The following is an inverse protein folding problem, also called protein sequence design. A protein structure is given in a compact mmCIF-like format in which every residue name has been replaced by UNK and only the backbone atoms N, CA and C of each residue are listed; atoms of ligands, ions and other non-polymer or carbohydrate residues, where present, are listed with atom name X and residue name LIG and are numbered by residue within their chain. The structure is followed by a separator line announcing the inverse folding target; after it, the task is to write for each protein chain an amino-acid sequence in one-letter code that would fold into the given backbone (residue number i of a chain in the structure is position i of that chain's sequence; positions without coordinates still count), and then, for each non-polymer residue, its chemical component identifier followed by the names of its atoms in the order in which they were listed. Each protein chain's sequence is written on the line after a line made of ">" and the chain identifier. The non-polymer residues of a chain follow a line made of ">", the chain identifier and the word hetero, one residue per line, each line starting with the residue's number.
data_IF_373467809718
#
_entry.id   IF_373467809718
#
_cell.length_a   1.000
_cell.length_b   1.000
_cell.length_c   1.000
_cell.angle_alpha   90.00
_cell.angle_beta   90.00
_cell.angle_gamma   90.00
#
_symmetry.space_group_name_H-M   'P 1'
#
loop_
_entity.id
_entity.type
_entity.pdbx_description
1 polymer ?
#
# COMPACT_ATOMS: atom_id res chain seq x y z
N UNK A 1 21.08 1.18 3.55
CA UNK A 1 19.79 1.05 3.52
C UNK A 1 19.01 0.12 3.80
N UNK A 2 17.48 0.92 4.17
CA UNK A 2 16.76 0.33 4.76
C UNK A 2 15.63 -0.39 3.31
N UNK A 3 15.22 -1.66 3.74
CA UNK A 3 14.53 -2.21 2.73
C UNK A 3 13.30 -1.49 2.86
N UNK A 4 12.77 -0.71 1.92
CA UNK A 4 12.10 0.42 2.04
C UNK A 4 10.87 -0.57 1.74
N UNK A 5 10.78 -1.84 0.96
CA UNK A 5 9.94 -2.86 0.02
C UNK A 5 9.66 -3.52 1.38
N UNK A 6 10.19 -4.41 2.52
CA UNK A 6 10.49 -4.89 3.46
C UNK A 6 9.36 -4.17 5.00
N UNK A 7 9.98 -2.59 5.12
CA UNK A 7 9.49 -2.01 5.60
C UNK A 7 7.69 -1.37 5.10
N UNK A 8 7.48 -1.59 4.26
CA UNK A 8 5.95 -1.05 3.92
C UNK A 8 5.32 -2.03 3.62
N UNK A 9 5.29 -3.36 3.25
CA UNK A 9 4.78 -4.75 3.31
C UNK A 9 4.45 -4.85 5.07
N UNK A 10 5.45 -4.60 6.27
CA UNK A 10 5.51 -4.77 7.63
C UNK A 10 4.22 -4.28 8.12
N UNK A 11 4.71 -3.12 7.32
CA UNK A 11 3.06 -1.98 8.22
C UNK A 11 2.13 -1.96 7.48
N UNK A 12 1.94 -2.57 6.12
CA UNK A 12 0.52 -2.97 5.48
C UNK A 12 -0.05 -4.31 6.26
N UNK A 13 0.50 -4.93 6.23
CA UNK A 13 0.44 -6.43 7.29
C UNK A 13 -0.33 -6.31 8.03
N UNK A 14 0.39 -5.25 9.01
CA UNK A 14 -0.36 -4.86 10.32
C UNK A 14 -1.55 -4.18 10.37
N UNK A 15 -1.72 -3.53 9.46
CA UNK A 15 -3.09 -3.26 9.40
C UNK A 15 -4.13 -3.89 8.34
N UNK A 16 -3.62 -5.51 7.92
CA UNK A 16 -4.45 -6.38 7.61
C UNK A 16 -4.73 -7.44 8.35
N UNK A 17 -4.22 -7.13 9.49
CA UNK A 17 -4.65 -7.76 10.87
C UNK A 17 -6.32 -7.03 11.63
N UNK A 18 -5.91 -6.35 11.47
CA UNK A 18 -7.77 -5.69 12.01
C UNK A 18 -8.69 -5.73 10.80
N UNK A 19 -9.61 -5.07 11.29
CA UNK A 19 -10.86 -4.90 10.29
C UNK A 19 -10.13 -3.92 9.37
N UNK A 20 -11.27 -4.49 7.63
CA UNK A 20 -10.23 -4.35 6.65
C UNK A 20 -10.90 -2.90 6.24
N UNK A 21 -10.43 -1.78 6.10
CA UNK A 21 -10.76 -0.72 5.56
C UNK A 21 -9.86 0.16 4.74
N UNK A 22 -10.23 0.08 3.54
CA UNK A 22 -9.89 0.81 2.50
C UNK A 22 -8.83 2.35 2.57
N UNK A 23 -9.86 3.15 3.18
CA UNK A 23 -9.08 4.35 4.16
C UNK A 23 -7.93 3.85 4.95
N UNK A 24 -7.63 3.41 5.43
CA UNK A 24 -6.35 3.58 6.32
C UNK A 24 -5.06 2.80 5.24
N UNK A 25 -5.67 1.97 4.31
CA UNK A 25 -4.71 1.64 3.56
C UNK A 25 -4.13 2.54 2.84
N UNK A 26 -4.87 3.26 2.45
CA UNK A 26 -4.53 4.60 0.90
C UNK A 26 -3.48 5.80 2.07
N UNK A 27 -4.13 5.85 3.42
CA UNK A 27 -3.09 6.61 4.54
C UNK A 27 -2.58 6.21 5.19
N UNK A 28 -2.20 5.12 4.92
CA UNK A 28 -0.78 4.35 4.96
C UNK A 28 0.24 4.57 3.91
N UNK A 29 -0.04 4.68 2.65
CA UNK A 29 0.64 4.48 1.46
C UNK A 29 1.06 6.13 1.33
N UNK A 30 -0.11 7.12 1.57
CA UNK A 30 -0.09 8.15 1.41
C UNK A 30 1.52 9.15 2.51
N UNK A 31 1.21 8.41 3.94
CA UNK A 31 2.32 8.83 4.92
C UNK A 31 3.56 8.07 4.18
N UNK A 32 3.43 7.12 3.61
CA UNK A 32 4.83 6.11 3.71
C UNK A 32 5.56 7.16 2.10
N UNK A 33 4.73 7.70 1.57
CA UNK A 33 5.28 8.58 -0.25
C UNK A 33 5.59 9.35 0.65
N UNK A 34 5.08 10.04 1.66
CA UNK A 34 5.86 11.34 2.29
C UNK A 34 7.21 11.29 3.10
N UNK A 35 7.34 9.98 3.81
CA UNK A 35 8.23 9.93 4.89
C UNK A 35 9.50 9.54 3.39
N UNK A 36 9.17 8.80 2.41
CA UNK A 36 10.57 8.19 1.94
C UNK A 36 10.57 8.26 0.71
N UNK A 37 11.96 8.51 0.38
CA UNK A 37 12.72 8.74 -1.49
C UNK A 37 12.32 7.44 -2.02
N UNK A 38 11.70 6.89 -2.64
CA UNK A 38 11.57 5.47 -3.19
C UNK A 38 11.75 5.41 -4.59
N UNK A 39 12.87 5.26 -4.79
CA UNK A 39 13.75 4.61 -6.15
C UNK A 39 13.55 3.45 -6.40
N UNK A 40 12.95 2.46 -5.71
CA UNK A 40 12.01 1.01 -5.94
C UNK A 40 10.94 1.34 -6.85
N UNK A 41 11.44 1.24 -8.37
CA UNK A 41 10.11 1.44 -9.19
C UNK A 41 8.50 0.77 -8.96
N UNK A 42 8.86 -0.58 -8.24
CA UNK A 42 7.94 -1.34 -8.25
C UNK A 42 6.69 -1.30 -7.22
N UNK A 43 7.64 -0.56 -6.06
CA UNK A 43 7.66 -0.44 -4.95
C UNK A 43 6.70 1.11 -5.47
N UNK A 44 7.50 1.91 -5.95
CA UNK A 44 6.67 3.46 -5.97
C UNK A 44 5.40 3.05 -6.88
N UNK A 45 5.03 2.36 -7.93
CA UNK A 45 4.05 1.92 -8.45
C UNK A 45 3.02 1.35 -7.01
N UNK A 46 3.03 0.57 -6.58
CA UNK A 46 2.11 0.07 -5.39
C UNK A 46 1.60 1.42 -4.66
N UNK A 47 2.80 2.39 -4.00
CA UNK A 47 2.52 3.68 -3.05
C UNK A 47 1.54 4.29 -3.34
N UNK A 48 1.75 4.61 -4.99
CA UNK A 48 1.01 5.88 -5.66
C UNK A 48 -0.27 4.82 -5.97
N UNK A 49 -0.68 3.82 -5.82
CA UNK A 49 -2.07 3.36 -7.19
C UNK A 49 -2.68 3.55 -5.09
N UNK A 50 -1.79 2.74 -3.89
CA UNK A 50 -2.79 2.77 -2.90
C UNK A 50 -3.27 3.84 -2.11
N UNK A 51 -2.41 4.95 -2.24
CA UNK A 51 -2.78 6.57 -1.63
C UNK A 51 -3.83 7.24 -2.70
N UNK A 52 -4.44 6.41 -3.45
CA UNK A 52 -5.17 6.84 -4.55
C UNK A 52 -6.67 6.10 -3.97
N UNK A 53 -6.59 4.95 -3.47
CA UNK A 53 -7.97 4.29 -2.90
C UNK A 53 -9.11 5.22 -1.95
N UNK A 54 -9.05 5.93 -1.60
CA UNK A 54 -9.92 6.83 -0.99
C UNK A 54 -10.25 8.24 -1.38
N UNK A 55 -10.06 7.69 -2.95
CA UNK A 55 -10.20 9.10 -3.68
C UNK A 55 -12.02 8.37 -3.90
N UNK A 56 -12.60 7.62 -3.70
CA UNK A 56 -13.64 7.71 -4.45
C UNK A 56 -14.19 5.94 -4.24
N UNK A 57 -15.47 5.37 -4.22
CA UNK A 57 -15.97 4.04 -4.27
C UNK A 57 -15.22 3.30 -4.94
N UNK A 58 -15.32 3.49 -6.81
CA UNK A 58 -14.69 3.49 -7.26
C UNK A 58 -13.18 2.44 -7.73
N UNK A 59 -12.62 3.17 -6.37
CA UNK A 59 -10.95 3.09 -6.75
C UNK A 59 -10.86 2.40 -4.96
N UNK A 60 -11.65 1.87 -4.69
CA UNK A 60 -11.44 1.38 -3.36
C UNK A 60 -11.25 -0.45 -4.22
N UNK A 61 -9.62 -1.11 -3.13
CA UNK A 61 -10.06 -2.82 -3.59
C UNK A 61 -10.26 -2.92 -2.18
N UNK A 62 -11.26 -4.49 -2.16
CA UNK A 62 -11.48 -5.43 -1.60
C UNK A 62 -10.07 -5.86 -0.67
N UNK A 63 -10.14 -6.73 0.42
CA UNK A 63 -9.08 -7.02 1.21
C UNK A 63 -8.58 -8.04 0.37
N UNK A 64 -8.86 -8.73 -0.55
CA UNK A 64 -8.45 -10.13 -1.22
C UNK A 64 -8.05 -9.53 -2.82
N UNK A 65 -8.50 -8.19 -3.72
CA UNK A 65 -7.97 -7.75 -4.29
C UNK A 65 -6.49 -7.07 -4.22
N UNK A 66 -7.05 -6.26 -2.65
CA UNK A 66 -5.32 -5.80 -2.16
C UNK A 66 -4.39 -6.71 -2.15
N UNK A 67 -4.53 -7.95 -1.46
CA UNK A 67 -3.74 -9.24 -1.53
C UNK A 67 -2.86 -9.47 -2.72
N UNK A 68 -3.84 -9.59 -3.79
CA UNK A 68 -3.39 -10.58 -5.44
C UNK A 68 -2.24 -9.07 -5.97
N UNK A 69 -3.52 -8.07 -5.64
CA UNK A 69 -2.13 -6.48 -6.32
C UNK A 69 -1.00 -6.65 -5.61
N UNK A 70 -0.54 -6.59 -4.34
CA UNK A 70 0.26 -6.74 -4.13
C UNK A 70 1.31 -7.95 -4.73
N UNK A 71 0.57 -9.15 -4.37
CA UNK A 71 1.33 -10.64 -5.16
C UNK A 71 1.93 -10.48 -6.50
N UNK A 72 1.04 -9.36 -7.40
CA UNK A 72 1.17 -9.21 -8.82
C UNK A 72 2.65 -8.52 -8.70
N UNK A 73 2.87 -7.33 -7.97
CA UNK A 73 3.36 -6.04 -8.36
C UNK A 73 4.72 -5.87 -7.38
N UNK A 74 4.79 -6.76 -6.21
CA UNK A 74 5.99 -6.55 -4.98
C UNK A 74 6.83 -8.44 -5.13
N UNK A 75 5.82 -9.29 -5.47
CA UNK A 75 6.71 -10.57 -5.84
C UNK A 75 8.08 -10.95 -6.41
#
# INVERSE_FOLDING_TARGET
>A
MKNLRKYFLYGLNYLLQEDYYPVCIARYAYAFYLDYDISDEKLEYVVDYLKGMDAGPEFELTKDELNEFIKTNLS
#
